data_IF_184461357164
#
_entry.id   IF_184461357164
#
_cell.length_a   1.000
_cell.length_b   1.000
_cell.length_c   1.000
_cell.angle_alpha   90.00
_cell.angle_beta   90.00
_cell.angle_gamma   90.00
#
_symmetry.space_group_name_H-M   'P 1'
#
loop_
_entity.id
_entity.type
_entity.pdbx_description
1 polymer ?
#
# COMPACT_ATOMS: atom_id res chain seq x y z
N UNK A 1 14.68 11.76 -21.99
CA UNK A 1 15.60 10.31 -21.53
C UNK A 1 16.86 10.03 -22.74
N UNK A 2 17.46 9.77 -21.90
CA UNK A 2 18.99 9.78 -22.41
C UNK A 2 18.71 8.11 -23.49
N UNK A 3 18.08 7.12 -23.18
CA UNK A 3 17.59 6.17 -23.99
C UNK A 3 16.52 5.97 -24.70
N UNK A 4 16.06 6.25 -25.32
CA UNK A 4 14.36 5.97 -25.99
C UNK A 4 14.08 4.78 -25.63
N UNK A 5 13.19 3.88 -25.58
CA UNK A 5 12.57 2.58 -25.89
C UNK A 5 12.56 2.19 -26.94
N UNK A 6 12.91 0.89 -27.32
CA UNK A 6 13.07 0.36 -28.65
C UNK A 6 11.74 -0.91 -28.33
N UNK A 7 11.73 -1.05 -29.52
CA UNK A 7 10.62 -2.55 -29.59
C UNK A 7 11.00 -3.86 -28.70
N UNK A 8 11.89 -3.82 -27.89
CA UNK A 8 12.86 -5.20 -27.73
C UNK A 8 13.17 -4.86 -26.22
N UNK A 9 12.50 -3.82 -26.05
CA UNK A 9 13.20 -3.38 -24.58
C UNK A 9 11.93 -4.60 -23.28
N UNK A 10 12.91 -5.08 -22.24
CA UNK A 10 12.85 -5.71 -21.52
C UNK A 10 12.81 -5.20 -19.86
N UNK A 11 11.33 -5.21 -19.46
CA UNK A 11 11.24 -4.60 -18.36
C UNK A 11 11.51 -5.56 -16.84
N UNK A 12 12.25 -5.66 -15.91
CA UNK A 12 12.67 -6.38 -15.26
C UNK A 12 11.63 -5.50 -13.58
N UNK A 13 11.10 -6.06 -12.57
CA UNK A 13 10.92 -5.32 -11.82
C UNK A 13 11.05 -6.25 -10.75
N UNK A 14 11.80 -5.38 -9.16
CA UNK A 14 11.80 -6.61 -7.74
C UNK A 14 10.82 -5.31 -6.79
N UNK A 15 10.58 -5.78 -6.31
CA UNK A 15 9.99 -5.75 -5.21
C UNK A 15 10.58 -6.52 -3.99
N UNK A 16 10.10 -5.72 -2.37
CA UNK A 16 10.29 -6.55 -0.73
C UNK A 16 10.00 -8.03 -0.76
N UNK A 17 10.12 -8.96 -0.71
CA UNK A 17 9.76 -10.29 -0.61
C UNK A 17 8.55 -10.06 0.74
N UNK A 18 9.14 -9.36 1.55
CA UNK A 18 7.79 -8.93 2.57
C UNK A 18 6.77 -8.32 2.47
N UNK A 19 6.81 -7.57 1.59
CA UNK A 19 6.14 -5.98 1.04
C UNK A 19 4.50 -6.70 0.49
N UNK A 20 3.55 -6.43 0.98
CA UNK A 20 2.45 -6.69 0.33
C UNK A 20 1.75 -6.11 -0.85
N UNK A 21 2.24 -5.06 -1.14
CA UNK A 21 2.07 -3.80 -1.80
C UNK A 21 2.22 -3.91 -3.02
N UNK A 22 2.13 -5.45 -3.79
CA UNK A 22 2.43 -5.78 -5.23
C UNK A 22 1.66 -5.14 -5.99
N UNK A 23 0.55 -4.49 -6.04
CA UNK A 23 -0.29 -4.38 -7.01
C UNK A 23 -0.29 -3.07 -8.05
N UNK A 24 0.86 -2.20 -7.26
CA UNK A 24 1.55 -1.09 -7.98
C UNK A 24 2.44 -1.68 -9.52
N UNK A 25 2.64 -2.84 -8.95
CA UNK A 25 3.73 -3.84 -9.77
C UNK A 25 3.33 -4.66 -10.59
N UNK A 26 2.06 -4.94 -10.38
CA UNK A 26 1.38 -5.83 -11.32
C UNK A 26 0.69 -4.87 -12.39
N UNK A 27 0.00 -4.12 -11.64
CA UNK A 27 -0.86 -2.75 -12.62
C UNK A 27 0.43 -2.19 -13.77
N UNK A 28 1.60 -1.79 -13.02
CA UNK A 28 2.36 -1.38 -14.19
C UNK A 28 3.12 -2.24 -15.45
N UNK A 29 3.09 -3.64 -14.92
CA UNK A 29 3.71 -5.05 -15.58
C UNK A 29 2.21 -4.78 -16.60
N UNK A 30 1.19 -4.79 -16.22
CA UNK A 30 -0.27 -5.17 -17.56
C UNK A 30 -0.16 -3.73 -18.21
N UNK A 31 0.10 -2.45 -17.86
CA UNK A 31 -0.11 -1.52 -18.30
C UNK A 31 1.51 -1.50 -19.77
N UNK A 32 2.34 -2.30 -19.49
CA UNK A 32 3.84 -2.25 -20.22
C UNK A 32 3.35 -3.55 -21.19
N UNK A 33 2.72 -4.29 -20.80
CA UNK A 33 2.65 -5.87 -21.39
C UNK A 33 1.39 -5.66 -22.83
N UNK A 34 0.20 -4.42 -22.59
CA UNK A 34 -0.98 -4.29 -23.06
C UNK A 34 0.18 -3.05 -24.40
N UNK A 35 1.51 -2.26 -23.98
CA UNK A 35 1.78 -1.54 -24.54
C UNK A 35 3.07 -2.63 -25.80
N UNK A 36 3.09 -3.85 -25.06
CA UNK A 36 4.32 -4.78 -26.37
C UNK A 36 4.94 -4.88 -26.21
N UNK A 37 5.21 -4.47 -24.76
CA UNK A 37 6.60 -5.02 -24.21
C UNK A 37 6.64 -6.54 -23.00
N UNK A 38 7.88 -6.93 -23.09
CA UNK A 38 8.25 -7.56 -22.91
C UNK A 38 8.60 -7.24 -20.93
N UNK A 39 7.42 -8.03 -20.10
CA UNK A 39 8.35 -8.13 -18.48
C UNK A 39 7.88 -8.74 -17.92
N UNK A 40 9.28 -8.63 -16.44
CA UNK A 40 9.24 -9.66 -16.00
C UNK A 40 9.60 -9.25 -14.66
N UNK A 41 9.47 -9.99 -14.00
CA UNK A 41 8.60 -9.88 -12.22
C UNK A 41 9.39 -10.82 -11.88
N UNK A 42 10.60 -10.17 -10.74
CA UNK A 42 11.65 -10.96 -9.95
C UNK A 42 11.14 -12.01 -9.19
N UNK A 43 11.25 -12.86 -8.62
CA UNK A 43 10.88 -14.02 -7.89
C UNK A 43 11.48 -13.79 -6.36
N UNK A 44 10.40 -14.68 -5.13
CA UNK A 44 11.27 -14.47 -3.80
C UNK A 44 12.54 -14.00 -3.64
N UNK A 45 13.41 -15.44 -4.60
CA UNK A 45 15.30 -14.98 -4.47
C UNK A 45 15.51 -13.78 -4.41
N UNK A 46 15.32 -13.57 -5.38
CA UNK A 46 15.98 -12.66 -5.98
C UNK A 46 15.91 -11.18 -5.42
N UNK A 47 14.37 -10.86 -5.00
CA UNK A 47 13.48 -9.84 -4.45
C UNK A 47 14.27 -9.73 -2.77
N UNK A 48 14.63 -11.07 -2.28
CA UNK A 48 14.78 -10.53 -1.17
C UNK A 48 16.37 -10.34 -1.14
N UNK A 49 17.15 -10.80 -2.24
CA UNK A 49 18.93 -10.81 -2.63
C UNK A 49 18.92 -9.18 -3.00
N UNK A 50 18.00 -8.51 -3.23
CA UNK A 50 17.79 -7.23 -3.68
C UNK A 50 17.62 -5.82 -2.97
N UNK A 51 16.76 -7.23 -1.75
CA UNK A 51 16.92 -5.90 -0.24
C UNK A 51 18.00 -5.76 -0.02
N UNK A 52 18.82 -6.88 0.16
CA UNK A 52 19.92 -7.16 1.19
C UNK A 52 21.19 -6.71 0.06
N UNK A 53 21.66 -5.59 -0.53
CA UNK A 53 22.52 -5.44 -1.48
C UNK A 53 23.84 -5.04 -1.03
N UNK A 54 24.19 -5.37 0.58
CA UNK A 54 25.54 -5.19 1.61
C UNK A 54 26.16 -6.73 1.14
N UNK A 55 25.46 -7.74 0.50
CA UNK A 55 25.91 -9.03 0.70
C UNK A 55 26.35 -9.16 -0.98
N UNK A 56 27.97 -8.64 -1.30
CA UNK A 56 27.84 -9.36 -2.71
C UNK A 56 27.57 -10.35 -3.35
N UNK A 57 26.95 -11.82 -2.88
CA UNK A 57 26.66 -12.92 -3.23
C UNK A 57 25.12 -12.59 -3.92
N UNK A 58 24.38 -11.33 -2.92
CA UNK A 58 22.81 -11.35 -3.46
C UNK A 58 22.85 -10.46 -4.66
N UNK A 59 23.99 -9.12 -4.99
CA UNK A 59 24.11 -8.35 -6.08
C UNK A 59 24.24 -9.22 -6.92
N UNK A 60 25.26 -10.47 -6.73
CA UNK A 60 25.35 -11.69 -7.95
C UNK A 60 24.21 -12.28 -8.97
N UNK A 61 23.17 -12.57 -7.64
CA UNK A 61 21.87 -13.17 -7.83
C UNK A 61 21.37 -12.35 -8.84
N UNK A 62 20.49 -11.12 -8.38
CA UNK A 62 20.32 -9.81 -8.95
C UNK A 62 20.80 -9.90 -10.43
N UNK A 63 22.51 -9.79 -10.92
CA UNK A 63 23.05 -9.63 -12.31
C UNK A 63 22.65 -10.59 -12.81
N UNK A 64 23.00 -11.77 -12.52
CA UNK A 64 22.44 -12.74 -12.88
C UNK A 64 20.98 -13.30 -13.73
N UNK A 65 20.33 -12.59 -12.79
CA UNK A 65 18.70 -12.75 -13.44
C UNK A 65 18.64 -11.43 -14.23
N UNK A 66 19.13 -10.37 -14.32
CA UNK A 66 18.92 -9.46 -14.99
C UNK A 66 19.68 -10.05 -16.56
N UNK A 67 20.62 -10.63 -16.53
CA UNK A 67 21.46 -11.29 -18.11
C UNK A 67 20.71 -11.80 -18.42
N UNK A 68 20.27 -13.41 -17.67
CA UNK A 68 18.95 -14.30 -18.16
C UNK A 68 18.16 -13.72 -18.94
N UNK A 69 17.87 -12.82 -18.75
CA UNK A 69 16.12 -12.60 -18.93
C UNK A 69 16.62 -11.34 -19.98
N UNK A 70 17.60 -10.93 -20.00
CA UNK A 70 18.11 -10.21 -21.07
C UNK A 70 17.16 -8.18 -20.76
N UNK A 71 16.97 -8.20 -19.58
CA UNK A 71 16.40 -6.89 -19.19
C UNK A 71 17.57 -5.84 -19.46
N UNK A 72 16.88 -4.48 -19.92
CA UNK A 72 16.88 -3.44 -20.42
C UNK A 72 16.48 -2.04 -19.13
N UNK A 73 15.74 -2.72 -18.61
CA UNK A 73 14.68 -1.45 -17.52
C UNK A 73 14.65 -2.13 -16.32
N UNK A 74 15.07 -1.29 -15.71
CA UNK A 74 15.07 -2.25 -14.10
C UNK A 74 14.38 -1.02 -13.43
N UNK A 75 12.82 -1.36 -12.55
CA UNK A 75 12.52 -1.01 -11.63
C UNK A 75 12.53 -1.48 -10.30
N UNK A 76 12.51 -0.93 -9.31
CA UNK A 76 13.09 -1.08 -7.95
C UNK A 76 11.79 -0.38 -7.42
N UNK A 77 10.53 -1.37 -6.42
CA UNK A 77 9.89 -0.58 -6.08
C UNK A 77 10.05 -0.81 -4.08
N UNK A 78 9.93 -0.16 -3.29
CA UNK A 78 9.97 0.43 -1.89
C UNK A 78 9.58 1.28 -1.13
N UNK A 79 8.13 0.77 -0.14
CA UNK A 79 7.10 1.18 0.19
C UNK A 79 6.99 1.40 1.68
N UNK A 80 7.68 0.83 2.72
CA UNK A 80 7.72 0.33 4.11
C UNK A 80 8.19 1.50 4.77
N UNK A 81 9.58 2.12 4.41
CA UNK A 81 10.23 3.28 5.48
C UNK A 81 10.75 4.20 4.46
N UNK A 82 10.72 5.39 3.73
CA UNK A 82 11.44 6.36 3.17
C UNK A 82 12.84 5.92 3.19
N UNK A 83 13.55 6.65 4.47
CA UNK A 83 15.19 6.54 4.22
C UNK A 83 15.57 4.89 4.01
N UNK A 84 14.91 3.58 4.79
CA UNK A 84 15.58 2.51 4.17
C UNK A 84 15.59 2.23 2.87
N UNK A 85 14.31 2.90 2.46
CA UNK A 85 13.77 2.80 0.63
C UNK A 85 15.14 3.24 -0.08
N UNK A 86 15.24 4.50 -0.30
CA UNK A 86 15.96 5.03 -0.86
C UNK A 86 17.50 4.37 -0.55
N UNK A 87 17.89 4.59 0.86
CA UNK A 87 19.18 3.45 1.09
C UNK A 87 19.34 1.84 0.26
N UNK A 88 18.67 1.52 0.53
CA UNK A 88 18.47 0.17 -0.45
C UNK A 88 18.99 0.17 -2.02
N UNK A 89 18.15 0.75 -2.40
CA UNK A 89 17.78 1.34 -4.21
C UNK A 89 19.63 1.77 -3.99
N UNK A 90 20.00 2.86 -3.37
CA UNK A 90 21.39 3.38 -3.82
C UNK A 90 22.60 2.50 -3.52
N UNK A 91 22.52 1.83 -2.54
CA UNK A 91 23.36 0.48 -2.57
C UNK A 91 23.30 -0.40 -3.41
N UNK A 92 22.40 -1.18 -4.00
CA UNK A 92 21.71 -1.30 -5.37
C UNK A 92 22.70 -0.94 -6.30
N UNK A 93 22.19 0.48 -6.85
CA UNK A 93 22.42 1.38 -8.31
C UNK A 93 24.03 1.43 -8.15
N UNK A 94 24.61 1.23 -6.99
CA UNK A 94 26.04 1.71 -6.74
C UNK A 94 26.88 0.23 -7.10
N UNK A 95 26.36 -0.75 -6.68
CA UNK A 95 27.08 -2.18 -7.02
C UNK A 95 26.58 -3.07 -8.47
N UNK A 96 25.81 -2.00 -8.89
CA UNK A 96 25.33 -2.19 -10.44
C UNK A 96 26.38 -1.60 -11.50
N UNK A 97 26.69 -0.32 -11.04
CA UNK A 97 27.51 0.46 -11.46
C UNK A 97 28.82 -0.29 -11.38
N UNK A 98 29.72 -0.67 -10.02
CA UNK A 98 30.85 -1.15 -9.91
C UNK A 98 30.86 -2.29 -11.05
N UNK A 99 29.83 -3.03 -11.73
CA UNK A 99 30.37 -4.17 -12.61
C UNK A 99 29.84 -3.86 -13.80
N UNK A 100 29.89 -2.52 -13.88
CA UNK A 100 29.43 -1.61 -15.36
C UNK A 100 28.52 -2.50 -16.32
N UNK A 101 27.02 -2.92 -15.22
CA UNK A 101 25.41 -2.70 -15.93
C UNK A 101 24.91 -2.20 -16.58
N UNK A 102 25.44 -0.42 -16.13
CA UNK A 102 24.67 0.75 -17.12
C UNK A 102 24.84 0.19 -18.22
N UNK A 103 24.13 1.23 -19.69
CA UNK A 103 24.44 0.78 -20.72
C UNK A 103 25.51 2.54 -21.33
N UNK A 104 25.57 3.19 -20.17
CA UNK A 104 26.86 4.32 -20.75
C UNK A 104 27.97 3.69 -20.68
N UNK A 105 27.93 2.57 -19.38
CA UNK A 105 29.22 2.01 -19.41
C UNK A 105 29.79 0.54 -20.08
N UNK A 106 28.70 0.24 -21.12
CA UNK A 106 28.50 -0.78 -22.10
C UNK A 106 27.90 -1.99 -21.43
N UNK A 107 27.27 -1.80 -20.38
CA UNK A 107 26.12 -2.82 -19.99
C UNK A 107 24.78 -2.43 -20.59
N UNK A 108 23.83 -3.72 -20.08
CA UNK A 108 22.27 -3.99 -20.79
C UNK A 108 21.69 -2.78 -20.11
N UNK A 109 21.59 -2.41 -19.06
CA UNK A 109 20.66 -1.57 -18.42
C UNK A 109 20.52 -0.17 -19.29
N UNK A 110 19.58 0.26 -20.19
CA UNK A 110 19.33 1.62 -20.59
C UNK A 110 18.80 2.51 -19.66
N UNK A 111 17.54 2.27 -18.40
CA UNK A 111 16.92 2.68 -18.08
C UNK A 111 17.39 1.74 -16.16
N UNK A 112 17.30 2.50 -15.14
CA UNK A 112 17.01 2.52 -13.89
C UNK A 112 16.06 2.88 -13.39
N UNK A 113 15.11 2.87 -12.60
CA UNK A 113 13.72 3.56 -11.75
C UNK A 113 13.08 2.96 -10.59
N UNK A 114 13.14 4.31 -9.88
CA UNK A 114 12.93 3.76 -8.23
C UNK A 114 11.27 4.18 -7.84
N UNK A 115 10.11 3.20 -7.88
CA UNK A 115 9.18 3.35 -7.23
C UNK A 115 9.09 3.70 -5.52
N UNK A 116 8.34 4.33 -4.76
CA UNK A 116 8.23 4.51 -3.30
C UNK A 116 7.45 5.44 -2.41
N UNK A 117 7.30 5.77 -1.39
CA UNK A 117 6.59 7.22 -0.80
C UNK A 117 7.64 8.10 -1.31
N UNK A 118 6.72 9.07 -1.14
CA UNK A 118 7.04 10.30 -1.59
C UNK A 118 8.15 10.90 -1.42
N UNK A 119 8.38 10.77 0.40
CA UNK A 119 9.88 11.09 0.92
C UNK A 119 10.83 10.36 0.16
N UNK A 120 10.52 9.08 -0.06
CA UNK A 120 12.21 8.04 -0.56
C UNK A 120 12.36 8.82 -2.15
N UNK A 121 10.72 8.82 -2.89
CA UNK A 121 11.53 9.29 -4.57
C UNK A 121 11.95 10.64 -4.04
N UNK A 122 11.85 11.60 -3.41
CA UNK A 122 12.40 12.96 -3.34
C UNK A 122 13.88 12.73 -2.86
N UNK A 123 14.17 11.81 -2.01
CA UNK A 123 15.55 11.55 -1.73
C UNK A 123 16.47 10.83 -2.62
N UNK A 124 16.32 9.76 -3.80
CA UNK A 124 16.38 9.21 -4.32
C UNK A 124 16.46 10.45 -5.82
N UNK A 125 15.81 10.92 -6.25
CA UNK A 125 15.35 12.14 -6.84
C UNK A 125 17.05 12.83 -6.60
N UNK A 126 17.23 13.23 -5.37
CA UNK A 126 18.36 14.12 -5.11
C UNK A 126 19.54 13.45 -5.37
N UNK A 127 19.61 12.37 -4.82
CA UNK A 127 21.03 11.56 -4.77
C UNK A 127 21.72 11.04 -5.84
N UNK A 128 20.89 10.72 -7.08
CA UNK A 128 20.93 10.57 -8.05
C UNK A 128 20.13 11.17 -9.26
N UNK A 129 20.05 12.24 -9.10
CA UNK A 129 19.85 13.62 -10.36
C UNK A 129 18.62 13.09 -11.29
N UNK A 130 18.92 13.75 -12.40
CA UNK A 130 17.63 13.16 -13.92
C UNK A 130 18.05 11.53 -14.07
N UNK A 131 19.39 10.84 -13.53
CA UNK A 131 19.24 9.24 -14.06
C UNK A 131 18.61 8.19 -13.69
N UNK A 132 17.85 9.11 -12.48
CA UNK A 132 16.49 7.22 -11.93
C UNK A 132 15.18 8.27 -12.06
N UNK A 133 14.56 8.13 -13.03
CA UNK A 133 12.96 8.60 -12.66
C UNK A 133 12.12 7.85 -11.41
N UNK A 134 11.89 9.10 -10.62
CA UNK A 134 11.00 7.84 -9.90
C UNK A 134 9.33 7.76 -9.46
N UNK A 135 9.04 7.17 -8.95
CA UNK A 135 7.35 6.81 -8.94
C UNK A 135 7.19 7.13 -7.71
N UNK A 136 6.17 7.68 -6.92
CA UNK A 136 5.48 7.60 -6.04
C UNK A 136 4.03 7.38 -5.79
N UNK A 137 3.70 6.73 -6.81
CA UNK A 137 2.26 6.22 -6.95
C UNK A 137 1.43 7.25 -7.38
N UNK A 138 1.12 8.91 -7.49
CA UNK A 138 0.10 9.39 -7.81
C UNK A 138 0.12 9.62 -9.37
N UNK A 139 1.00 8.84 -10.02
CA UNK A 139 0.48 8.90 -11.42
C UNK A 139 -0.59 8.40 -12.16
N UNK A 140 -0.77 8.90 -12.95
CA UNK A 140 -1.80 8.19 -13.80
C UNK A 140 -1.48 6.97 -14.63
N UNK A 141 -1.91 5.84 -15.04
CA UNK A 141 -1.90 5.33 -15.78
C UNK A 141 -0.78 5.74 -17.07
N UNK A 142 -1.60 6.60 -17.97
CA UNK A 142 -0.84 7.51 -18.91
C UNK A 142 0.53 8.63 -18.73
N UNK A 143 0.41 9.09 -17.44
CA UNK A 143 2.03 9.57 -16.97
C UNK A 143 2.95 8.12 -16.72
N UNK A 144 2.70 7.63 -16.28
CA UNK A 144 3.56 6.32 -15.74
C UNK A 144 4.21 5.76 -17.23
N UNK A 145 2.82 5.52 -17.88
CA UNK A 145 3.73 5.21 -19.27
C UNK A 145 4.66 6.06 -19.87
N UNK A 146 4.07 7.50 -19.94
CA UNK A 146 5.04 8.43 -20.52
C UNK A 146 6.34 8.74 -19.82
N UNK A 147 6.56 8.42 -18.48
CA UNK A 147 7.46 8.62 -17.91
C UNK A 147 8.40 7.66 -17.67
N UNK A 148 7.45 6.23 -18.35
CA UNK A 148 8.70 5.21 -18.53
C UNK A 148 9.26 5.38 -20.09
N UNK A 149 8.96 6.10 -20.61
CA UNK A 149 9.61 6.45 -22.10
C UNK A 149 8.51 5.83 -22.78
N UNK A 150 7.11 5.04 -22.97
CA UNK A 150 6.38 4.76 -24.18
C UNK A 150 6.23 5.47 -24.74
N UNK A 151 6.09 5.09 -26.28
CA UNK A 151 5.79 6.58 -27.38
C UNK A 151 4.58 6.05 -27.48
N UNK A 152 4.01 7.31 -27.75
CA UNK A 152 2.03 7.41 -28.09
C UNK A 152 1.57 6.60 -28.61
N UNK A 153 1.93 6.32 -29.95
CA UNK A 153 1.78 5.26 -30.45
C UNK A 153 1.22 4.27 -30.35
N UNK A 154 1.96 3.57 -28.89
CA UNK A 154 1.93 1.88 -28.29
C UNK A 154 1.19 1.86 -26.87
N UNK A 155 0.02 3.12 -27.13
CA UNK A 155 -0.70 3.45 -25.97
C UNK A 155 -2.41 3.36 -26.32
N UNK A 156 -2.54 2.42 -25.80
CA UNK A 156 -4.06 2.12 -26.37
C UNK A 156 -5.10 3.22 -25.99
N UNK A 157 -6.11 2.99 -27.39
CA UNK A 157 -6.92 4.61 -27.15
C UNK A 157 -7.74 4.63 -25.72
N UNK A 158 -8.27 3.49 -25.39
CA UNK A 158 -8.53 3.30 -24.09
C UNK A 158 -8.33 4.03 -22.50
N UNK A 159 -6.77 3.61 -22.52
CA UNK A 159 -6.33 4.06 -21.59
C UNK A 159 -5.88 5.54 -21.71
N UNK A 160 -6.23 6.57 -22.81
CA UNK A 160 -6.30 7.70 -23.05
C UNK A 160 -7.52 8.17 -22.30
N UNK A 161 -8.65 7.75 -22.89
CA UNK A 161 -9.91 8.17 -21.97
C UNK A 161 -9.82 8.11 -20.68
N UNK A 162 -9.48 6.84 -20.09
CA UNK A 162 -9.06 6.89 -18.43
C UNK A 162 -8.45 7.90 -18.24
N UNK A 163 -7.54 8.60 -19.17
CA UNK A 163 -6.45 9.71 -18.44
C UNK A 163 -6.83 10.98 -18.29
N UNK A 164 -8.34 11.39 -18.96
CA UNK A 164 -9.10 12.76 -19.44
C UNK A 164 -9.99 12.57 -18.52
N UNK A 165 -10.45 11.32 -17.69
CA UNK A 165 -11.69 11.43 -16.96
C UNK A 165 -10.53 11.74 -15.36
N UNK A 166 -9.31 11.17 -15.82
CA UNK A 166 -8.29 11.56 -14.37
C UNK A 166 -8.02 12.87 -14.26
N UNK A 167 -7.83 13.70 -15.52
CA UNK A 167 -8.12 15.12 -15.42
C UNK A 167 -8.85 15.92 -14.89
N UNK A 168 -10.23 15.71 -15.60
CA UNK A 168 -11.18 15.98 -14.98
C UNK A 168 -11.32 15.91 -13.47
N UNK A 169 -11.19 14.87 -13.10
CA UNK A 169 -11.38 14.07 -11.37
C UNK A 169 -10.15 15.49 -10.57
N UNK A 170 -9.12 15.73 -11.33
CA UNK A 170 -7.84 16.15 -10.43
C UNK A 170 -8.27 18.10 -10.67
N UNK A 171 -8.99 18.33 -11.78
CA UNK A 171 -9.39 19.59 -12.07
C UNK A 171 -10.34 20.08 -11.06
N UNK A 172 -11.23 18.91 -11.14
CA UNK A 172 -12.49 19.34 -9.85
C UNK A 172 -12.18 19.31 -8.91
N UNK A 173 -11.17 18.41 -8.12
CA UNK A 173 -10.35 18.41 -6.83
C UNK A 173 -9.50 20.05 -6.61
N UNK A 174 -8.94 20.34 -6.86
CA UNK A 174 -8.08 21.71 -7.09
C UNK A 174 -9.15 22.98 -7.27
N UNK A 175 -10.33 22.86 -7.88
CA UNK A 175 -11.04 23.73 -7.96
C UNK A 175 -11.65 24.29 -7.03
N UNK A 176 -12.70 23.09 -6.14
CA UNK A 176 -13.27 22.75 -4.77
C UNK A 176 -12.42 22.98 -3.41
N UNK A 177 -10.76 22.77 -3.92
CA UNK A 177 -9.79 22.68 -2.33
C UNK A 177 -9.56 24.87 -2.67
N UNK A 178 -9.42 25.29 -3.89
CA UNK A 178 -9.17 26.75 -4.18
C UNK A 178 -10.48 27.57 -4.01
N UNK A 179 -11.26 27.02 -4.52
CA UNK A 179 -12.83 27.93 -4.13
C UNK A 179 -13.54 27.64 -2.53
N UNK A 180 -12.38 26.64 -1.43
CA UNK A 180 -12.86 26.98 -0.69
C UNK A 180 -13.88 26.21 0.18
N UNK A 181 -14.87 25.56 -0.86
CA UNK A 181 -16.64 25.14 -0.54
C UNK A 181 -16.20 24.06 -0.05
N UNK A 182 -15.41 22.91 0.41
CA UNK A 182 -15.17 22.40 0.95
C UNK A 182 -15.07 22.66 2.63
N UNK A 183 -14.98 23.62 2.84
CA UNK A 183 -14.79 24.09 4.20
C UNK A 183 -16.14 24.40 5.15
N UNK A 184 -17.22 24.97 3.94
CA UNK A 184 -18.62 24.75 4.43
C UNK A 184 -19.18 23.59 4.75
N UNK A 185 -18.90 22.72 4.07
CA UNK A 185 -19.40 21.35 4.65
C UNK A 185 -19.63 20.87 6.10
N UNK A 186 -20.78 20.52 7.16
CA UNK A 186 -20.80 20.30 7.78
C UNK A 186 -20.52 18.66 8.26
N UNK A 187 -20.07 18.13 9.44
CA UNK A 187 -20.27 16.99 9.47
C UNK A 187 -21.31 16.71 9.50
N UNK A 188 -22.02 15.39 9.24
CA UNK A 188 -23.96 14.77 9.42
C UNK A 188 -24.01 14.74 11.16
N UNK A 189 -24.99 14.96 11.68
CA UNK A 189 -25.24 14.39 12.81
C UNK A 189 -26.10 12.92 12.87
N UNK A 190 -25.42 11.99 13.17
CA UNK A 190 -25.95 10.98 13.65
C UNK A 190 -26.83 10.73 14.92
N UNK A 191 -26.10 11.27 15.86
CA UNK A 191 -26.66 10.79 17.17
C UNK A 191 -28.39 10.95 17.44
N UNK A 192 -29.11 11.27 16.51
CA UNK A 192 -30.30 10.75 16.99
C UNK A 192 -31.15 9.21 17.29
N UNK A 193 -30.41 8.14 17.27
CA UNK A 193 -30.67 7.14 18.12
C UNK A 193 -30.21 6.41 19.31
N UNK A 194 -30.91 5.64 19.93
CA UNK A 194 -30.17 5.86 21.48
C UNK A 194 -29.03 4.86 21.79
N UNK A 195 -28.57 4.11 21.06
CA UNK A 195 -26.99 3.71 20.75
C UNK A 195 -26.04 4.37 20.22
N UNK A 196 -26.14 5.40 19.68
CA UNK A 196 -25.43 6.06 19.27
C UNK A 196 -24.05 6.49 19.53
N UNK A 197 -23.04 5.66 18.95
CA UNK A 197 -21.42 6.17 19.96
C UNK A 197 -21.39 4.91 20.87
N UNK A 198 -22.18 4.29 21.65
CA UNK A 198 -22.24 3.54 22.39
C UNK A 198 -21.76 1.57 22.06
N UNK A 199 -21.71 0.88 23.25
CA UNK A 199 -21.69 -0.37 22.54
C UNK A 199 -21.91 -1.01 22.37
N UNK A 200 -23.52 -0.97 22.27
CA UNK A 200 -24.63 -1.28 21.65
C UNK A 200 -24.78 -0.61 20.01
N UNK A 201 -24.23 0.12 19.68
CA UNK A 201 -24.18 1.18 18.36
C UNK A 201 -23.91 -0.27 17.31
N UNK A 202 -24.77 -0.46 16.18
CA UNK A 202 -24.99 -1.30 15.06
C UNK A 202 -25.05 -0.59 13.98
N UNK A 203 -24.11 -0.58 12.39
CA UNK A 203 -23.58 -0.36 11.35
C UNK A 203 -25.44 -0.36 11.23
N UNK A 204 -26.04 -1.06 11.45
CA UNK A 204 -27.93 -1.05 10.92
C UNK A 204 -28.67 -0.11 11.54
N UNK A 205 -28.38 0.10 12.64
CA UNK A 205 -29.09 1.27 13.24
C UNK A 205 -28.42 2.65 12.62
N UNK A 206 -27.55 2.68 12.50
CA UNK A 206 -26.88 4.37 12.12
C UNK A 206 -27.27 4.05 10.32
N UNK A 207 -27.35 2.90 9.70
CA UNK A 207 -27.87 3.09 8.55
C UNK A 207 -29.57 3.45 8.12
N UNK A 208 -30.06 2.76 8.88
CA UNK A 208 -31.40 3.11 9.12
C UNK A 208 -31.82 4.96 9.83
N UNK A 209 -31.19 5.21 10.76
CA UNK A 209 -31.14 6.89 11.08
C UNK A 209 -31.24 7.41 9.60
N UNK A 210 -29.59 7.28 9.19
CA UNK A 210 -29.34 8.26 8.03
C UNK A 210 -30.03 7.85 6.68
N UNK A 211 -30.89 6.81 6.58
CA UNK A 211 -31.63 6.48 5.57
C UNK A 211 -33.02 7.52 5.76
N UNK A 212 -33.37 7.52 6.85
CA UNK A 212 -34.34 8.34 7.41
C UNK A 212 -34.16 9.75 7.20
N UNK A 213 -33.14 10.31 7.73
CA UNK A 213 -32.57 11.81 8.01
C UNK A 213 -32.05 11.93 6.88
N UNK A 214 -32.30 11.66 5.54
CA UNK A 214 -31.40 11.80 4.36
C UNK A 214 -30.29 11.82 4.32
N UNK A 215 -29.48 11.38 5.30
CA UNK A 215 -28.21 11.73 5.15
C UNK A 215 -27.16 10.38 4.84
N UNK A 216 -27.20 9.07 3.77
CA UNK A 216 -26.59 8.61 3.34
C UNK A 216 -25.91 9.38 2.15
N UNK A 217 -25.13 8.38 1.41
CA UNK A 217 -24.24 7.25 1.90
C UNK A 217 -23.50 7.49 3.84
N UNK A 218 -23.20 6.53 4.62
CA UNK A 218 -21.98 6.59 5.01
C UNK A 218 -21.06 6.68 5.13
N UNK A 219 -19.79 7.01 5.70
CA UNK A 219 -18.51 7.44 5.30
C UNK A 219 -17.15 6.38 5.90
N UNK A 220 -16.84 5.51 5.24
CA UNK A 220 -15.82 4.78 5.80
C UNK A 220 -14.09 4.87 5.77
N UNK A 221 -13.04 5.14 6.06
CA UNK A 221 -11.56 5.35 5.83
C UNK A 221 -11.34 4.06 6.76
N UNK A 222 -10.59 3.39 5.70
CA UNK A 222 -9.30 2.49 6.48
C UNK A 222 -7.52 3.11 6.70
N UNK A 223 -7.53 3.15 8.07
CA UNK A 223 -6.87 4.37 8.72
C UNK A 223 -5.88 3.14 9.83
N UNK A 224 -4.14 3.66 9.13
CA UNK A 224 -3.30 2.44 9.98
C UNK A 224 -2.16 3.48 9.99
N UNK A 225 -1.81 4.25 10.46
CA UNK A 225 -0.29 4.32 10.65
C UNK A 225 1.03 3.73 10.56
N UNK A 226 2.12 3.35 10.00
CA UNK A 226 3.48 2.93 10.01
C UNK A 226 4.25 3.92 10.80
N UNK A 227 4.97 3.17 11.89
CA UNK A 227 6.50 4.24 12.16
C UNK A 227 7.10 2.69 12.99
N UNK A 228 8.32 2.60 12.50
CA UNK A 228 9.44 1.51 12.49
C UNK A 228 9.56 1.91 14.53
N UNK A 229 9.16 2.37 16.03
CA UNK A 229 8.66 2.17 16.63
C UNK A 229 7.46 1.74 16.94
N UNK A 230 6.90 0.78 17.49
CA UNK A 230 5.66 -0.11 17.74
C UNK A 230 4.43 0.87 18.55
N UNK A 231 5.42 1.52 19.44
CA UNK A 231 4.59 2.38 20.45
C UNK A 231 4.47 4.27 19.75
N UNK A 232 5.52 4.35 19.26
CA UNK A 232 5.26 5.65 18.58
C UNK A 232 3.56 5.44 17.74
N UNK A 233 4.32 4.13 17.29
CA UNK A 233 2.81 3.96 15.93
C UNK A 233 1.09 3.91 16.34
N UNK A 234 0.91 3.10 17.77
CA UNK A 234 0.35 3.10 18.36
C UNK A 234 -0.53 4.32 18.69
N UNK A 235 0.83 5.69 19.26
CA UNK A 235 0.48 6.90 19.02
C UNK A 235 -0.13 7.35 18.71
N UNK A 236 0.26 7.96 17.25
CA UNK A 236 0.30 8.51 16.48
C UNK A 236 -1.08 8.09 15.82
N UNK A 237 -1.64 6.53 15.30
CA UNK A 237 -2.93 6.27 15.09
C UNK A 237 -3.83 6.56 16.08
N UNK A 238 -3.77 6.70 17.75
CA UNK A 238 -4.62 7.23 18.42
C UNK A 238 -5.12 8.44 18.19
N UNK A 239 -4.01 9.19 17.99
CA UNK A 239 -4.31 10.97 17.90
C UNK A 239 -4.93 11.11 16.94
N UNK A 240 -4.43 10.10 15.69
CA UNK A 240 -5.39 10.51 14.76
C UNK A 240 -6.92 10.01 14.49
N UNK A 241 -7.29 9.21 15.10
CA UNK A 241 -7.90 8.42 15.94
C UNK A 241 -9.04 9.57 16.37
N UNK A 242 -8.76 10.52 17.06
CA UNK A 242 -9.29 11.40 18.27
C UNK A 242 -9.91 12.54 17.35
N UNK A 243 -9.09 12.56 16.22
CA UNK A 243 -8.66 13.71 15.93
C UNK A 243 -10.19 13.35 14.81
N UNK A 244 -10.28 12.44 14.05
CA UNK A 244 -11.39 11.92 12.98
C UNK A 244 -12.47 12.21 13.76
N UNK A 245 -12.47 11.43 15.04
CA UNK A 245 -14.00 11.26 16.13
C UNK A 245 -14.22 12.75 16.16
N UNK A 246 -13.39 13.45 16.54
CA UNK A 246 -13.51 14.76 17.10
C UNK A 246 -14.50 15.76 15.78
N UNK A 247 -13.70 15.50 14.54
CA UNK A 247 -14.63 15.93 13.48
C UNK A 247 -15.55 15.74 12.90
N UNK A 248 -16.53 14.48 13.37
CA UNK A 248 -17.38 14.44 13.15
C UNK A 248 -17.90 13.64 11.90
N UNK A 249 -17.10 14.03 10.83
CA UNK A 249 -16.98 13.35 9.11
C UNK A 249 -16.93 11.97 8.76
N UNK A 250 -16.70 10.76 9.54
CA UNK A 250 -16.43 9.66 9.73
C UNK A 250 -17.26 8.96 10.32
N UNK A 251 -17.75 8.20 9.76
CA UNK A 251 -19.20 6.92 10.57
C UNK A 251 -18.18 5.94 10.94
N UNK A 252 -17.59 5.25 10.55
CA UNK A 252 -16.92 3.92 10.66
C UNK A 252 -15.13 3.99 9.94
N UNK A 253 -14.42 4.17 11.61
CA UNK A 253 -13.25 3.85 11.66
C UNK A 253 -13.18 2.21 11.18
N UNK A 254 -11.87 2.11 9.81
CA UNK A 254 -11.77 0.98 9.41
C UNK A 254 -10.38 0.70 9.94
N UNK A 255 -9.75 0.46 11.37
CA UNK A 255 -8.79 -0.02 11.55
C UNK A 255 -7.39 -0.73 10.39
N UNK A 256 -6.39 -0.17 9.87
CA UNK A 256 -5.48 -0.74 9.10
C UNK A 256 -4.45 -1.62 10.12
N UNK A 257 -4.71 -2.20 10.54
CA UNK A 257 -3.85 -3.25 11.82
C UNK A 257 -2.49 -3.88 10.61
N UNK A 258 -1.79 -3.84 11.73
CA UNK A 258 -0.25 -4.32 11.04
C UNK A 258 -0.63 -5.60 10.73
N UNK A 259 0.49 -6.32 9.66
CA UNK A 259 0.13 -7.93 9.25
C UNK A 259 0.89 -8.38 10.54
N UNK A 260 1.60 -8.06 11.25
CA UNK A 260 1.71 -9.05 12.76
C UNK A 260 0.77 -8.76 13.23
N UNK A 261 0.00 -7.38 13.71
CA UNK A 261 -1.50 -7.70 14.22
C UNK A 261 -2.72 -8.59 14.14
N UNK A 262 -2.29 -9.48 12.56
CA UNK A 262 -3.07 -10.40 11.93
C UNK A 262 -2.58 -11.62 12.33
N UNK A 263 -1.52 -11.74 11.80
CA UNK A 263 -0.58 -13.09 11.80
C UNK A 263 0.00 -13.52 13.16
N UNK A 264 -0.14 -12.86 14.57
CA UNK A 264 0.87 -13.19 16.09
C UNK A 264 0.78 -12.23 16.58
N UNK A 265 -0.77 -11.68 16.68
CA UNK A 265 -2.12 -11.07 17.62
C UNK A 265 -1.69 -11.67 19.23
N UNK A 266 -1.03 -11.32 20.09
CA UNK A 266 -0.34 -11.45 21.40
C UNK A 266 0.77 -12.17 21.59
N UNK A 267 1.32 -12.45 20.55
CA UNK A 267 2.70 -13.43 20.65
C UNK A 267 3.86 -12.43 20.95
N UNK A 268 5.12 -12.93 20.79
CA UNK A 268 6.21 -12.26 20.88
C UNK A 268 6.60 -12.04 19.58
N UNK A 269 6.74 -10.42 19.13
CA UNK A 269 7.26 -9.67 17.72
C UNK A 269 8.73 -9.94 17.39
N UNK A 270 9.78 -10.07 18.42
CA UNK A 270 11.07 -9.81 18.12
C UNK A 270 11.59 -10.66 16.89
N UNK A 271 12.43 -9.79 15.86
CA UNK A 271 12.78 -9.91 14.74
C UNK A 271 11.82 -10.75 13.74
N UNK A 272 10.58 -10.69 13.96
CA UNK A 272 9.71 -10.50 12.62
C UNK A 272 9.67 -9.06 11.87
N UNK A 273 9.67 -9.54 10.54
CA UNK A 273 9.33 -8.16 9.75
C UNK A 273 7.76 -7.68 10.22
N UNK A 274 7.27 -5.98 9.96
CA UNK A 274 6.17 -5.32 10.05
C UNK A 274 5.99 -5.14 8.46
N UNK A 275 5.00 -5.83 7.89
CA UNK A 275 4.71 -5.01 6.71
C UNK A 275 4.05 -3.76 6.45
N UNK A 276 3.48 -2.68 7.20
CA UNK A 276 3.12 -1.59 7.64
C UNK A 276 1.78 -1.84 8.46
N UNK A 277 0.99 -0.90 8.70
CA UNK A 277 -0.04 -0.77 9.70
C UNK A 277 -0.19 -0.64 11.24
N UNK A 278 -0.89 -0.17 11.47
CA UNK A 278 -0.86 0.29 13.09
C UNK A 278 -0.73 -1.25 13.88
N UNK A 279 0.97 -1.38 14.41
CA UNK A 279 0.72 -2.71 15.51
C UNK A 279 0.37 -2.92 16.59
N UNK A 280 -1.15 -3.36 16.66
CA UNK A 280 -1.97 -3.24 17.94
C UNK A 280 -1.61 -4.78 18.10
N UNK A 281 -1.26 -4.68 20.01
CA UNK A 281 -0.69 -6.40 20.02
C UNK A 281 -1.78 -7.24 20.82
N UNK A 282 -2.24 -5.99 21.79
CA UNK A 282 -2.96 -6.78 22.87
C UNK A 282 -4.37 -6.30 22.98
N UNK A 283 -5.60 -6.81 23.45
CA UNK A 283 -6.69 -6.75 23.89
C UNK A 283 -6.77 -4.85 24.38
N UNK A 284 -6.26 -4.97 25.41
CA UNK A 284 -6.27 -3.27 25.78
C UNK A 284 -6.02 -2.44 24.66
N UNK A 285 -5.28 -2.57 23.70
CA UNK A 285 -4.56 -1.25 22.69
C UNK A 285 -6.16 -1.48 22.19
N UNK A 286 -6.77 -2.31 21.69
CA UNK A 286 -8.03 -2.34 20.94
C UNK A 286 -9.08 -1.35 21.41
N UNK A 287 -8.77 -1.68 23.14
CA UNK A 287 -10.01 -1.04 23.67
C UNK A 287 -9.68 0.48 23.51
N UNK A 288 -8.50 0.86 24.05
CA UNK A 288 -7.84 2.47 23.40
C UNK A 288 -8.74 3.02 22.63
N UNK A 289 -8.19 1.90 21.87
CA UNK A 289 -9.02 2.48 20.15
C UNK A 289 -10.39 2.69 20.42
N UNK A 290 -11.08 1.84 20.57
CA UNK A 290 -12.42 1.78 20.75
C UNK A 290 -12.65 3.64 21.34
N UNK A 291 -12.30 3.64 22.54
CA UNK A 291 -12.23 4.69 23.45
C UNK A 291 -11.99 5.98 22.44
N UNK A 292 -11.17 5.87 21.79
CA UNK A 292 -10.75 7.32 20.61
C UNK A 292 -11.90 7.48 19.95
N UNK A 293 -12.05 5.97 19.51
CA UNK A 293 -12.85 6.40 18.28
C UNK A 293 -14.01 6.64 18.53
N UNK A 294 -15.00 6.83 19.90
CA UNK A 294 -16.32 7.22 19.68
C UNK A 294 -16.52 8.76 19.16
N UNK A 295 -17.50 8.82 18.82
CA UNK A 295 -18.88 7.94 18.72
C UNK A 295 -18.96 7.19 16.97
N UNK A 296 -17.70 6.79 16.08
CA UNK A 296 -17.48 6.11 15.15
C UNK A 296 -17.88 4.77 15.70
N UNK A 297 -18.26 4.27 14.64
CA UNK A 297 -17.89 2.52 14.30
C UNK A 297 -16.85 2.26 14.06
N UNK A 298 -16.68 0.86 14.47
CA UNK A 298 -14.86 0.70 14.49
C UNK A 298 -15.08 -0.71 13.93
N UNK A 299 -13.99 -1.09 12.77
CA UNK A 299 -14.30 -2.54 12.39
C UNK A 299 -11.97 -2.79 12.25
N UNK A 300 -12.12 -3.88 12.18
CA UNK A 300 -10.85 -4.59 11.51
C UNK A 300 -10.97 -5.84 10.49
N UNK A 301 -9.64 -5.40 9.92
CA UNK A 301 -9.35 -6.74 9.31
C UNK A 301 -9.87 -8.07 10.45
N UNK A 302 -9.75 -9.07 9.49
CA UNK A 302 -9.67 -10.53 10.72
C UNK A 302 -8.00 -11.20 10.11
N UNK A 303 -7.83 -12.20 11.58
CA UNK A 303 -6.31 -12.33 11.67
C UNK A 303 -6.57 -13.54 10.28
N UNK A 304 -5.02 -13.99 10.19
CA UNK A 304 -4.93 -15.02 9.59
C UNK A 304 -4.42 -16.39 9.85
N UNK A 305 -5.03 -16.45 11.13
CA UNK A 305 -4.66 -17.46 12.00
C UNK A 305 -5.57 -17.13 13.42
N UNK A 306 -6.02 -18.00 14.46
CA UNK A 306 -7.09 -18.40 15.04
C UNK A 306 -8.05 -17.40 15.01
N UNK A 307 -8.91 -17.12 14.09
CA UNK A 307 -9.81 -16.12 13.53
C UNK A 307 -10.58 -15.99 14.33
N UNK A 308 -11.15 -17.55 15.18
CA UNK A 308 -12.18 -17.25 15.80
C UNK A 308 -12.23 -16.58 17.18
N UNK A 309 -10.82 -16.59 17.90
CA UNK A 309 -10.53 -16.02 18.78
C UNK A 309 -10.11 -14.74 19.07
N UNK A 310 -9.82 -14.03 17.73
CA UNK A 310 -9.32 -13.02 17.44
C UNK A 310 -10.48 -12.03 17.47
N UNK A 311 -11.92 -12.59 16.57
CA UNK A 311 -13.10 -12.17 16.32
C UNK A 311 -13.83 -12.07 17.35
N UNK A 312 -13.74 -12.93 18.38
CA UNK A 312 -14.32 -12.60 20.05
C UNK A 312 -13.37 -11.69 20.49
N UNK A 313 -12.47 -11.35 20.42
CA UNK A 313 -11.53 -9.85 21.13
C UNK A 313 -12.03 -9.20 20.19
N UNK A 314 -12.25 -9.21 19.34
CA UNK A 314 -12.87 -7.79 18.40
C UNK A 314 -14.15 -7.42 19.17
N UNK A 315 -14.80 -8.23 19.19
CA UNK A 315 -16.33 -8.13 19.95
C UNK A 315 -16.17 -7.60 21.23
N UNK A 316 -15.62 -8.13 21.70
CA UNK A 316 -15.13 -7.75 23.23
C UNK A 316 -14.47 -6.49 23.34
N UNK A 317 -13.66 -5.66 22.37
CA UNK A 317 -12.89 -4.90 22.87
C UNK A 317 -13.39 -3.81 22.40
N UNK A 318 -13.64 -3.83 20.99
CA UNK A 318 -14.26 -3.07 19.53
C UNK A 318 -15.19 -2.64 19.56
N UNK A 319 -16.20 -3.71 19.83
CA UNK A 319 -17.41 -3.69 19.65
C UNK A 319 -17.18 -3.52 18.04
N UNK A 320 -16.84 -4.75 17.53
CA UNK A 320 -17.02 -4.41 16.14
C UNK A 320 -18.22 -4.56 15.48
N UNK A 321 -18.49 -3.74 14.63
CA UNK A 321 -19.29 -3.16 13.64
C UNK A 321 -19.98 -4.27 12.52
N UNK A 322 -18.74 -4.90 11.95
CA UNK A 322 -18.87 -6.40 11.23
C UNK A 322 -17.35 -6.82 10.97
N UNK A 323 -17.43 -7.97 11.41
CA UNK A 323 -16.08 -8.63 10.65
C UNK A 323 -15.67 -8.77 9.08
N UNK A 324 -14.56 -8.61 8.63
CA UNK A 324 -13.95 -8.70 7.80
C UNK A 324 -13.44 -10.40 7.15
N UNK A 325 -14.30 -10.62 6.94
CA UNK A 325 -14.27 -12.18 6.76
C UNK A 325 -13.89 -12.77 4.82
N UNK A 326 -12.76 -13.66 4.72
CA UNK A 326 -12.86 -13.65 3.55
C UNK A 326 -12.68 -15.01 3.05
N UNK A 327 -13.51 -15.15 1.66
CA UNK A 327 -13.56 -16.72 1.13
C UNK A 327 -12.33 -17.21 0.54
N UNK A 328 -11.06 -16.33 0.07
CA UNK A 328 -10.44 -16.38 -0.68
C UNK A 328 -9.21 -16.19 -0.61
N UNK A 329 -9.06 -14.90 0.48
CA UNK A 329 -7.64 -14.15 0.65
C UNK A 329 -7.49 -14.75 2.41
N UNK A 330 -5.91 -14.15 3.15
CA UNK A 330 -5.45 -14.65 4.20
C UNK A 330 -4.89 -15.77 4.03
N UNK A 331 -5.19 -16.72 3.55
CA UNK A 331 -5.24 -17.98 2.65
C UNK A 331 -3.40 -18.54 3.25
N UNK A 332 -3.60 -19.91 2.11
CA UNK A 332 -1.98 -20.20 1.38
C UNK A 332 -1.97 -19.95 -0.37
N UNK A 333 -3.56 -19.68 -0.19
CA UNK A 333 -3.35 -19.40 -2.22
C UNK A 333 -3.15 -18.17 -2.49
N UNK A 334 -3.21 -16.97 -1.11
CA UNK A 334 -2.49 -15.56 -1.66
C UNK A 334 -2.05 -15.23 -0.94
N UNK A 335 -0.93 -16.41 -0.29
CA UNK A 335 0.02 -16.48 0.26
C UNK A 335 0.21 -15.49 1.74
N UNK A 336 -0.62 -15.12 2.28
CA UNK A 336 -0.85 -14.01 3.16
C UNK A 336 -1.44 -14.57 4.56
N UNK A 337 -1.63 -16.21 4.55
CA UNK A 337 -2.20 -16.75 5.77
C UNK A 337 -1.70 -18.33 5.87
N UNK A 338 -1.40 -19.16 6.97
CA UNK A 338 -0.84 -20.27 6.77
C UNK A 338 -1.64 -21.54 6.65
N UNK A 339 -3.33 -21.36 6.81
CA UNK A 339 -3.98 -22.26 6.48
C UNK A 339 -4.85 -22.31 4.78
N UNK A 340 -4.68 -23.40 4.98
CA UNK A 340 -5.06 -24.07 3.37
C UNK A 340 -6.63 -23.22 3.54
N UNK A 341 -7.37 -23.05 2.45
CA UNK A 341 -8.53 -22.27 1.88
C UNK A 341 -9.89 -23.16 2.64
N UNK A 342 -10.01 -24.05 2.49
CA UNK A 342 -10.98 -25.63 3.42
C UNK A 342 -10.51 -24.90 5.37
N UNK A 343 -9.79 -24.85 5.42
CA UNK A 343 -9.85 -24.85 7.13
C UNK A 343 -9.53 -23.29 7.13
N UNK A 344 -9.15 -21.93 6.44
CA UNK A 344 -10.10 -20.73 6.39
C UNK A 344 -11.29 -20.58 6.82
N UNK A 345 -11.82 -21.30 5.43
CA UNK A 345 -13.49 -21.16 5.44
C UNK A 345 -14.32 -21.70 6.82
N UNK A 346 -13.79 -22.78 7.74
CA UNK A 346 -14.15 -23.52 8.66
C UNK A 346 -13.77 -22.09 9.76
N UNK A 347 -12.37 -21.69 10.06
CA UNK A 347 -12.35 -20.65 10.82
C UNK A 347 -12.91 -19.42 10.65
N UNK A 348 -13.88 -19.04 9.51
CA UNK A 348 -14.64 -17.75 9.17
C UNK A 348 -16.07 -18.14 9.42
#
# INVERSE_FOLDING_TARGET
MRYPLTQEEVFGFIHPAVDAHTLGISSVAQLLRDCGYRVVIADAQVCDAANHPAYLHNVELVVQWIRRHGITRLGFSYRLDPAEGAERFGRLLHQLRERRMLAEQGGPLRGVYFAGLPAACERVAREHDDLVPTFDGDETPTETLRKLGVPPSRIPPAMTAEAEYDEFRLRFGRELVASGKHLQVRPPDHSGYPEFGGAQDTVIARLEHAQRTGQLPLTRAHVGPYLPDREAAVRLFLDWTRELARTGFLDVLSIGTSQLSQSHFGEDWTGLPNGGGVPLRSAEEFRQVWLAARPMLVRTYAGTRNIPQLARTYEQTIHIAWHALSFWWFCQIDGRGPCPVRQNLEQH
#
